data_IF_761795681650
#
_entry.id   IF_761795681650
#
_cell.length_a   1.000
_cell.length_b   1.000
_cell.length_c   1.000
_cell.angle_alpha   90.00
_cell.angle_beta   90.00
_cell.angle_gamma   90.00
#
_symmetry.space_group_name_H-M   'P 1'
#
loop_
_entity.id
_entity.type
_entity.pdbx_description
1 polymer ?
#
# COMPACT_ATOMS: atom_id res chain seq x y z
N UNK A 1 -9.68 15.49 -11.44
CA UNK A 1 -10.71 15.56 -9.95
C UNK A 1 -11.85 15.09 -10.93
N UNK A 2 -12.37 15.17 -12.07
CA UNK A 2 -13.65 14.68 -13.29
C UNK A 2 -13.25 13.55 -13.00
N UNK A 3 -11.89 12.52 -13.61
CA UNK A 3 -12.01 10.94 -13.25
C UNK A 3 -12.32 10.38 -11.93
N UNK A 4 -11.73 11.13 -10.92
CA UNK A 4 -12.19 10.17 -9.58
C UNK A 4 -13.66 10.41 -9.60
N UNK A 5 -14.05 11.75 -9.75
CA UNK A 5 -15.70 12.45 -9.20
C UNK A 5 -16.45 11.10 -10.68
N UNK A 6 -16.18 10.91 -11.87
CA UNK A 6 -16.65 9.36 -12.80
C UNK A 6 -16.06 8.04 -11.83
N UNK A 7 -15.15 7.64 -11.19
CA UNK A 7 -14.70 6.07 -10.86
C UNK A 7 -16.06 5.99 -9.67
N UNK A 8 -16.09 7.48 -8.98
CA UNK A 8 -16.89 7.08 -7.59
C UNK A 8 -18.35 7.39 -8.16
N UNK A 9 -19.09 7.69 -8.97
CA UNK A 9 -20.38 7.92 -9.57
C UNK A 9 -20.66 6.41 -10.13
N UNK A 10 -19.48 5.69 -10.59
CA UNK A 10 -19.47 4.14 -11.16
C UNK A 10 -19.57 3.21 -10.37
N UNK A 11 -19.58 3.65 -8.83
CA UNK A 11 -19.76 2.78 -7.76
C UNK A 11 -18.54 2.29 -7.02
N UNK A 12 -16.85 2.93 -7.69
CA UNK A 12 -15.97 2.81 -6.86
C UNK A 12 -15.82 3.60 -5.49
N UNK A 13 -15.34 2.83 -4.31
CA UNK A 13 -15.18 3.44 -2.81
C UNK A 13 -14.37 4.23 -2.69
N UNK A 14 -13.07 3.56 -3.54
CA UNK A 14 -12.21 4.46 -3.21
C UNK A 14 -11.23 4.76 -4.72
N UNK A 15 -10.35 5.21 -4.85
CA UNK A 15 -9.34 5.65 -6.07
C UNK A 15 -8.05 5.83 -5.77
N UNK A 16 -7.41 4.99 -5.98
CA UNK A 16 -6.18 4.72 -5.83
C UNK A 16 -5.10 6.16 -6.82
N UNK A 17 -4.11 6.96 -6.12
CA UNK A 17 -3.28 7.80 -6.71
C UNK A 17 -1.98 7.53 -6.62
N UNK A 18 -0.82 7.88 -7.66
CA UNK A 18 0.49 7.24 -7.38
C UNK A 18 1.19 8.81 -8.67
N UNK A 19 1.40 8.48 -9.67
CA UNK A 19 1.76 9.55 -10.18
C UNK A 19 1.38 10.92 -10.39
N UNK A 20 0.20 10.91 -10.48
CA UNK A 20 -0.65 12.50 -10.36
C UNK A 20 -0.40 13.26 -9.35
N UNK A 21 -0.50 12.29 -8.08
CA UNK A 21 0.02 12.97 -7.06
C UNK A 21 1.74 13.32 -6.59
N UNK A 22 2.39 12.27 -6.72
CA UNK A 22 3.68 12.60 -6.75
C UNK A 22 4.03 14.04 -7.59
N UNK A 23 3.84 14.06 -9.26
CA UNK A 23 3.66 14.91 -10.12
C UNK A 23 2.92 16.53 -9.49
N UNK A 24 1.72 16.49 -9.38
CA UNK A 24 1.40 17.72 -8.32
C UNK A 24 0.71 17.19 -7.14
N UNK A 25 1.04 17.62 -5.98
CA UNK A 25 0.91 17.17 -4.83
C UNK A 25 0.06 18.28 -4.34
N UNK A 26 -0.33 19.00 -4.83
CA UNK A 26 -1.72 20.37 -4.75
C UNK A 26 -3.00 19.26 -5.35
N UNK A 27 -2.53 18.39 -5.77
CA UNK A 27 -3.97 17.78 -6.85
C UNK A 27 -4.38 16.69 -5.91
N UNK A 28 -3.51 16.38 -5.15
CA UNK A 28 -3.77 15.35 -4.01
C UNK A 28 -4.91 16.18 -3.02
N UNK A 29 -4.34 16.92 -2.59
CA UNK A 29 -4.98 18.37 -1.51
C UNK A 29 -6.36 18.46 -2.16
N UNK A 30 -6.39 18.85 -3.64
CA UNK A 30 -7.86 19.28 -4.16
C UNK A 30 -8.69 18.37 -4.10
N UNK A 31 -7.90 16.99 -4.22
CA UNK A 31 -8.80 15.81 -4.21
C UNK A 31 -9.31 15.45 -3.06
N UNK A 32 -8.78 15.60 -1.73
CA UNK A 32 -9.10 14.99 -0.72
C UNK A 32 -9.88 16.07 0.10
N UNK A 33 -10.04 17.17 -0.43
CA UNK A 33 -11.12 18.57 -0.07
C UNK A 33 -12.19 18.38 -1.00
N UNK A 34 -12.12 17.60 -2.28
CA UNK A 34 -13.56 17.66 -2.90
C UNK A 34 -14.15 16.63 -2.08
N UNK A 35 -13.58 15.08 -1.92
CA UNK A 35 -14.32 13.87 -1.97
C UNK A 35 -14.09 13.21 -0.25
N UNK A 36 -13.46 14.37 0.13
CA UNK A 36 -13.20 13.83 1.72
C UNK A 36 -11.55 13.42 1.59
N UNK A 37 -11.33 12.55 2.83
CA UNK A 37 -9.82 11.87 2.70
C UNK A 37 -10.15 10.49 2.59
N UNK A 38 -11.41 9.85 2.96
CA UNK A 38 -11.45 8.40 3.02
C UNK A 38 -11.92 7.43 1.59
N UNK A 39 -12.04 8.30 0.84
CA UNK A 39 -11.90 7.51 -0.90
C UNK A 39 -10.69 8.12 -1.38
N UNK A 40 -9.49 8.28 -0.99
CA UNK A 40 -8.79 8.80 -1.73
C UNK A 40 -7.23 8.22 -1.22
N UNK A 41 -6.94 7.23 -1.91
CA UNK A 41 -5.73 6.13 -1.04
C UNK A 41 -4.51 6.97 -2.51
N UNK A 42 -3.30 6.62 -1.21
CA UNK A 42 -1.82 6.93 -1.66
C UNK A 42 -1.14 5.90 -2.08
N UNK A 43 -1.01 5.33 -3.22
CA UNK A 43 -0.13 4.38 -3.63
C UNK A 43 1.33 5.00 -3.92
N UNK A 44 2.26 4.47 -3.01
CA UNK A 44 3.60 4.32 -3.27
C UNK A 44 4.37 3.43 -3.78
N UNK A 45 4.88 3.03 -4.78
CA UNK A 45 6.15 1.91 -5.46
C UNK A 45 7.63 2.55 -4.84
N UNK A 46 7.82 1.45 -4.29
CA UNK A 46 8.92 2.01 -3.18
C UNK A 46 10.33 1.18 -2.73
N UNK A 47 11.64 1.32 -3.39
CA UNK A 47 12.51 0.28 -3.78
C UNK A 47 13.68 0.62 -2.56
N UNK A 48 14.16 -0.32 -2.06
CA UNK A 48 15.36 -0.18 -1.38
C UNK A 48 16.98 0.34 -1.66
N UNK A 49 17.37 1.23 -1.34
CA UNK A 49 18.76 1.77 -1.89
C UNK A 49 19.91 1.20 -1.26
N UNK A 50 20.95 0.93 -1.83
CA UNK A 50 22.37 0.83 -1.48
C UNK A 50 22.49 1.27 0.15
N UNK A 51 22.34 2.55 0.45
CA UNK A 51 22.44 2.99 1.59
C UNK A 51 21.43 2.18 2.54
N UNK A 52 19.97 1.84 2.60
CA UNK A 52 19.85 0.61 3.25
C UNK A 52 18.02 2.36 3.65
N UNK A 53 18.22 2.99 3.08
CA UNK A 53 16.86 4.23 2.70
C UNK A 53 15.89 3.79 1.91
N UNK A 54 14.69 3.82 1.85
CA UNK A 54 13.41 3.85 0.76
C UNK A 54 13.33 4.94 -0.37
N UNK A 55 13.33 4.71 -1.30
CA UNK A 55 13.34 5.64 -2.17
C UNK A 55 11.96 5.56 -3.13
N UNK A 56 11.17 6.37 -3.52
CA UNK A 56 9.55 6.53 -4.67
C UNK A 56 10.62 6.12 -5.83
N UNK A 57 9.27 5.38 -6.48
CA UNK A 57 9.72 5.19 -7.97
C UNK A 57 8.17 5.49 -8.88
N UNK A 58 7.89 5.90 -9.95
CA UNK A 58 7.09 6.22 -10.92
C UNK A 58 7.56 4.79 -11.61
N UNK A 59 6.56 5.02 -12.46
CA UNK A 59 6.24 3.94 -14.20
C UNK A 59 6.52 2.74 -13.90
N UNK A 60 6.37 2.22 -12.41
CA UNK A 60 6.12 0.61 -12.01
C UNK A 60 7.50 0.42 -12.02
N UNK A 61 7.97 1.23 -11.52
CA UNK A 61 9.16 1.10 -10.53
C UNK A 61 10.54 1.48 -11.69
N UNK A 62 10.45 2.24 -12.88
CA UNK A 62 11.33 2.07 -13.60
C UNK A 62 11.88 3.78 -13.48
N UNK A 63 11.51 4.51 -12.85
CA UNK A 63 11.48 6.01 -12.86
C UNK A 63 11.96 6.38 -11.37
N UNK A 64 13.30 6.51 -10.43
CA UNK A 64 14.03 7.05 -9.31
C UNK A 64 13.28 8.60 -9.26
N UNK A 65 12.22 8.66 -8.13
CA UNK A 65 11.91 10.15 -7.68
C UNK A 65 12.95 11.45 -7.18
N UNK A 66 13.83 10.22 -6.65
CA UNK A 66 14.53 11.07 -5.37
C UNK A 66 14.08 11.60 -4.04
N UNK A 67 12.87 10.92 -3.78
CA UNK A 67 12.44 11.28 -2.42
C UNK A 67 12.52 10.32 -1.77
N UNK A 68 12.75 10.55 -0.38
CA UNK A 68 12.35 9.36 0.69
C UNK A 68 10.60 8.45 1.05
N UNK A 69 10.70 7.63 0.85
CA UNK A 69 9.09 7.09 1.06
C UNK A 69 8.71 7.16 2.44
N UNK A 70 8.74 7.35 3.46
CA UNK A 70 8.69 7.46 4.70
C UNK A 70 8.23 9.48 4.32
N UNK A 71 8.93 10.16 3.98
CA UNK A 71 8.66 11.80 4.28
C UNK A 71 7.63 11.69 3.22
N UNK A 72 7.44 11.10 1.74
CA UNK A 72 6.63 11.30 1.04
C UNK A 72 5.36 10.49 1.53
N UNK A 73 5.23 9.91 2.09
CA UNK A 73 4.04 9.11 2.76
C UNK A 73 3.05 10.31 3.97
N UNK A 74 4.32 10.46 4.66
CA UNK A 74 3.89 11.93 5.38
C UNK A 74 3.52 13.05 5.28
N UNK A 75 3.94 13.82 4.15
CA UNK A 75 3.62 14.48 3.29
C UNK A 75 2.26 14.37 2.62
N UNK A 76 1.84 13.09 2.31
CA UNK A 76 0.99 12.64 1.52
C UNK A 76 -0.08 12.40 2.15
N UNK A 77 -0.09 12.58 3.72
CA UNK A 77 -1.29 12.49 4.68
C UNK A 77 -1.76 13.47 5.12
N UNK A 78 -0.93 14.52 4.96
CA UNK A 78 -1.10 15.76 5.59
C UNK A 78 -1.48 16.78 4.50
N UNK A 79 -1.84 16.48 2.88
CA UNK A 79 -2.03 16.69 1.96
C UNK A 79 -3.37 15.99 1.57
N UNK A 80 -4.30 15.05 2.65
CA UNK A 80 -5.38 14.27 2.72
C UNK A 80 -5.76 12.82 2.31
N UNK A 81 -4.91 12.35 2.01
CA UNK A 81 -4.95 11.06 1.78
C UNK A 81 -5.73 10.12 3.15
N UNK A 82 -6.70 9.73 2.66
CA UNK A 82 -6.67 8.91 3.84
C UNK A 82 -6.84 7.29 4.41
N UNK A 83 -5.56 6.58 3.18
CA UNK A 83 -5.05 5.56 3.28
C UNK A 83 -4.03 5.42 2.33
N UNK A 84 -2.50 4.72 2.92
CA UNK A 84 -1.66 4.16 2.56
C UNK A 84 -1.61 2.83 1.86
N UNK A 85 -1.14 2.48 0.02
CA UNK A 85 -0.73 1.79 -0.15
C UNK A 85 0.36 1.70 -0.67
N UNK A 86 1.55 0.64 0.21
CA UNK A 86 2.97 0.69 0.26
C UNK A 86 3.47 -0.58 -0.80
N UNK A 87 3.71 -0.19 -1.74
CA UNK A 87 4.32 -1.70 -2.96
C UNK A 87 5.78 -1.29 -2.77
N UNK A 88 5.95 -2.40 -2.23
CA UNK A 88 7.79 -3.03 -2.09
C UNK A 88 7.86 -3.61 -3.77
N UNK A 89 8.54 -2.87 -4.45
CA UNK A 89 9.39 -3.38 -6.00
C UNK A 89 10.60 -4.55 -5.64
N UNK A 90 11.23 -4.52 -4.79
CA UNK A 90 12.18 -5.54 -4.65
C UNK A 90 11.20 -6.74 -4.16
N UNK A 91 10.34 -6.80 -3.16
CA UNK A 91 9.72 -8.17 -3.15
C UNK A 91 8.47 -8.63 -4.59
N UNK A 92 8.38 -7.62 -5.21
CA UNK A 92 7.06 -7.79 -5.97
C UNK A 92 7.39 -8.90 -6.90
N UNK A 93 7.15 -10.27 -7.34
CA UNK A 93 6.81 -11.26 -8.33
C UNK A 93 8.25 -12.25 -7.29
N UNK A 94 8.59 -11.70 -6.45
CA UNK A 94 9.96 -12.76 -5.66
C UNK A 94 9.55 -13.65 -4.79
N UNK A 95 8.02 -13.26 -4.32
CA UNK A 95 7.46 -14.46 -3.19
C UNK A 95 8.34 -14.79 -1.82
N UNK A 96 9.28 -13.70 -1.65
CA UNK A 96 10.04 -13.32 -0.65
C UNK A 96 9.47 -13.29 0.91
N UNK A 97 8.32 -12.80 0.72
CA UNK A 97 7.63 -11.66 2.19
C UNK A 97 7.66 -10.58 1.72
N UNK A 98 6.72 -9.53 2.42
CA UNK A 98 6.75 -8.17 2.36
C UNK A 98 7.35 -7.92 3.32
N UNK A 99 8.29 -6.34 2.41
CA UNK A 99 9.36 -5.79 3.59
C UNK A 99 8.37 -4.89 4.91
N UNK A 100 8.67 -5.98 5.86
CA UNK A 100 8.40 -5.99 7.71
C UNK A 100 9.19 -4.65 7.53
N UNK A 101 10.44 -3.70 7.97
CA UNK A 101 11.06 -3.33 7.93
C UNK A 101 10.36 -2.09 7.79
N UNK A 102 9.86 -1.53 5.77
CA UNK A 102 9.45 -0.80 5.47
C UNK A 102 8.44 -0.66 5.96
N UNK A 103 7.35 -1.15 6.14
CA UNK A 103 5.88 -1.38 6.75
C UNK A 103 5.70 -0.80 8.01
N UNK A 104 6.95 -1.29 8.97
CA UNK A 104 6.49 -0.99 10.04
C UNK A 104 6.89 0.67 10.51
N UNK A 105 7.88 0.93 9.62
CA UNK A 105 8.71 2.67 9.68
C UNK A 105 7.59 3.43 8.93
N UNK A 106 6.78 3.50 7.90
CA UNK A 106 5.95 3.87 7.87
C UNK A 106 4.32 3.88 8.24
N UNK A 107 3.98 2.57 8.88
CA UNK A 107 3.56 2.51 10.05
C UNK A 107 3.45 3.32 11.51
N UNK A 108 4.75 3.26 11.81
CA UNK A 108 4.62 4.03 12.67
C UNK A 108 4.87 5.42 12.49
N UNK A 109 4.87 6.18 11.23
CA UNK A 109 4.96 7.58 11.02
C UNK A 109 3.40 8.31 10.29
N UNK A 110 2.44 7.35 10.18
CA UNK A 110 1.51 7.93 9.97
C UNK A 110 -0.08 7.36 10.76
N UNK A 111 -0.93 8.24 10.60
CA UNK A 111 -1.99 7.25 11.79
C UNK A 111 -3.42 7.08 10.84
N UNK A 112 -2.75 7.04 9.03
CA UNK A 112 -4.16 6.86 8.38
C UNK A 112 -4.15 5.25 8.09
N UNK A 113 -4.62 4.22 7.72
CA UNK A 113 -4.35 2.96 7.41
C UNK A 113 -3.20 2.72 6.56
N UNK A 114 -2.79 1.38 6.65
CA UNK A 114 -1.57 1.33 5.72
C UNK A 114 -1.77 -0.04 5.42
N UNK A 115 -1.82 -0.34 3.81
CA UNK A 115 -1.85 -1.79 3.15
C UNK A 115 -0.97 -2.04 2.46
N UNK A 116 -0.38 -3.36 3.13
CA UNK A 116 1.13 -3.83 2.63
C UNK A 116 0.85 -4.64 0.91
N UNK A 117 1.56 -4.13 -0.09
CA UNK A 117 1.64 -4.67 -1.13
C UNK A 117 3.09 -5.44 -1.64
N UNK A 118 3.45 -6.32 -2.15
CA UNK A 118 4.41 -6.90 -2.86
C UNK A 118 5.03 -7.68 -1.94
N UNK A 119 5.25 -8.82 -2.54
CA UNK A 119 6.05 -10.11 -1.57
C UNK A 119 5.69 -11.37 -1.50
N UNK A 120 4.50 -11.29 -1.00
CA UNK A 120 3.85 -12.68 -0.44
C UNK A 120 3.89 -13.70 -1.65
N UNK A 121 4.27 -14.74 -0.45
CA UNK A 121 4.62 -15.93 -1.39
C UNK A 121 3.96 -17.31 -0.18
N UNK A 122 4.01 -17.03 0.57
CA UNK A 122 3.05 -17.75 1.55
C UNK A 122 2.26 -17.54 3.04
N UNK A 123 1.53 -18.50 3.18
CA UNK A 123 0.63 -17.99 4.56
C UNK A 123 1.32 -17.34 5.80
N UNK A 124 2.41 -17.40 6.11
CA UNK A 124 3.29 -16.50 6.87
C UNK A 124 3.57 -15.36 7.01
N UNK A 125 3.49 -14.84 5.29
CA UNK A 125 4.13 -13.73 5.44
C UNK A 125 3.04 -12.29 5.24
N UNK A 126 1.53 -13.21 4.69
CA UNK A 126 0.67 -12.19 5.23
C UNK A 126 0.18 -12.01 7.42
N UNK A 127 0.65 -13.03 7.85
CA UNK A 127 0.50 -12.94 9.72
C UNK A 127 1.54 -12.08 9.82
N UNK A 128 2.84 -12.40 9.34
CA UNK A 128 3.98 -11.15 9.98
C UNK A 128 3.83 -10.10 9.17
N UNK A 129 3.43 -9.70 8.00
CA UNK A 129 2.78 -7.94 7.84
C UNK A 129 1.70 -7.91 9.24
N UNK A 130 0.63 -8.06 9.55
CA UNK A 130 -0.09 -7.56 9.95
C UNK A 130 0.47 -7.83 11.47
N UNK A 131 0.94 -8.84 12.08
CA UNK A 131 1.62 -8.98 13.64
C UNK A 131 2.98 -8.25 13.69
N UNK A 132 3.98 -8.44 13.00
CA UNK A 132 5.28 -7.63 13.10
C UNK A 132 5.14 -6.21 12.51
N UNK A 133 4.35 -5.63 11.39
CA UNK A 133 4.53 -5.01 10.71
C UNK A 133 3.07 -3.98 11.56
N UNK A 134 2.42 -4.50 11.97
CA UNK A 134 1.14 -4.33 12.53
C UNK A 134 0.31 -2.92 11.53
N UNK A 135 0.31 -3.32 10.23
CA UNK A 135 -0.12 -3.25 9.02
C UNK A 135 -2.17 -3.49 9.27
N UNK A 136 -2.92 -1.95 8.11
CA UNK A 136 -4.02 -2.57 8.23
C UNK A 136 -5.08 -3.42 7.74
N UNK A 137 -4.21 -3.83 6.47
CA UNK A 137 -4.41 -4.55 5.78
C UNK A 137 -3.03 -5.11 4.81
N UNK A 138 -3.22 -6.33 4.01
CA UNK A 138 -2.31 -6.89 3.29
C UNK A 138 -2.97 -7.26 1.91
N UNK A 139 -2.01 -6.83 0.83
CA UNK A 139 -2.53 -6.93 -0.81
C UNK A 139 -1.79 -7.84 -0.95
N UNK A 140 -2.13 -8.93 -2.14
CA UNK A 140 -1.56 -9.93 -2.92
C UNK A 140 -2.06 -10.52 -4.02
N UNK A 141 -1.46 -10.33 -5.30
CA UNK A 141 -1.95 -10.83 -6.47
C UNK A 141 -1.13 -11.78 -7.45
N UNK A 142 -0.28 -12.36 -7.58
CA UNK A 142 0.29 -13.31 -8.10
C UNK A 142 -0.04 -14.95 -7.12
N UNK A 143 0.33 -15.37 -6.21
CA UNK A 143 -0.56 -16.42 -4.50
C UNK A 143 -1.88 -16.85 -5.20
N UNK A 144 -2.87 -15.62 -5.36
CA UNK A 144 -4.09 -15.92 -6.16
C UNK A 144 -4.59 -16.01 -6.76
N UNK A 145 -3.74 -14.97 -8.16
CA UNK A 145 -4.06 -15.85 -9.68
C UNK A 145 -3.77 -17.09 -9.76
N UNK A 146 -2.58 -17.44 -9.56
CA UNK A 146 -1.97 -18.63 -9.63
C UNK A 146 -2.56 -20.07 -8.84
N UNK A 147 -3.89 -19.63 -7.94
CA UNK A 147 -4.33 -20.68 -6.91
C UNK A 147 -2.65 -21.35 -6.24
N UNK A 148 -2.19 -20.90 -5.92
CA UNK A 148 -1.18 -21.57 -5.20
C UNK A 148 -1.93 -21.10 -3.29
N UNK A 149 -2.69 -20.19 -3.07
CA UNK A 149 -3.21 -19.48 -1.54
C UNK A 149 -4.42 -19.57 -2.46
N UNK A 150 -5.45 -19.83 -1.39
CA UNK A 150 -7.09 -20.15 -1.40
C UNK A 150 -6.78 -18.56 -0.52
N UNK A 151 -8.04 -17.47 -0.90
CA UNK A 151 -8.55 -16.88 0.22
C UNK A 151 -8.89 -17.56 1.53
N UNK A 152 -9.80 -18.36 1.23
CA UNK A 152 -10.64 -18.90 2.18
C UNK A 152 -9.09 -19.87 2.86
N UNK A 153 -8.50 -20.50 2.63
CA UNK A 153 -7.08 -21.18 3.23
C UNK A 153 -6.51 -20.12 4.26
N UNK A 154 -6.49 -18.85 3.29
CA UNK A 154 -5.51 -17.50 4.26
C UNK A 154 -6.25 -16.74 5.51
N UNK A 155 -7.94 -17.48 4.94
CA UNK A 155 -8.54 -16.72 6.17
C UNK A 155 -8.67 -17.33 7.45
N UNK A 156 -8.64 -18.63 6.82
CA UNK A 156 -8.66 -19.92 8.10
C UNK A 156 -7.49 -20.15 8.86
N UNK A 157 -6.22 -19.79 8.06
CA UNK A 157 -5.27 -19.65 8.81
C UNK A 157 -4.46 -18.72 9.52
N UNK A 158 -5.09 -17.42 9.14
CA UNK A 158 -5.02 -16.42 9.89
C UNK A 158 -6.03 -16.15 11.11
N UNK A 159 -7.38 -16.94 11.29
CA UNK A 159 -8.40 -17.37 11.99
C UNK A 159 -7.33 -18.03 13.33
N UNK A 160 -6.67 -19.12 12.68
CA UNK A 160 -6.30 -20.25 13.60
C UNK A 160 -4.93 -19.55 14.28
N UNK A 161 -4.04 -18.55 13.99
CA UNK A 161 -3.42 -17.71 14.54
C UNK A 161 -4.04 -16.03 15.30
N UNK A 162 -5.36 -16.75 15.39
CA UNK A 162 -5.70 -15.81 16.43
C UNK A 162 -6.39 -13.89 15.54
N UNK A 163 -6.33 -14.08 14.13
CA UNK A 163 -6.37 -12.68 13.71
C UNK A 163 -7.83 -12.79 13.50
N UNK A 164 -8.72 -11.76 14.15
CA UNK A 164 -10.35 -11.59 13.52
C UNK A 164 -10.10 -11.59 12.01
N UNK A 165 -10.48 -11.79 11.50
CA UNK A 165 -11.02 -11.87 9.79
C UNK A 165 -12.37 -12.54 9.44
N UNK A 166 -12.96 -11.45 8.49
CA UNK A 166 -14.16 -12.15 7.95
C UNK A 166 -14.33 -12.88 7.03
N UNK A 167 -14.96 -14.46 7.52
CA UNK A 167 -14.94 -15.47 6.75
C UNK A 167 -16.33 -15.07 6.18
#
# INVERSE_FOLDING_TARGET
LEDIEACLNMGARKVSLNSPALKNPAFLQAAAAKFGPDPIVLAVDVKKDDHGSWQVYLKGGTENTGLDAIEWVKNGVQLGAGEIVVNSIDGDGMKNGYDLELLKRIKDAVAVPVIASGGAGKLEDFYQAIVCAKVDGVLAASVFHYGEISILDLKNYLKAQGISVRV
#
